data_IF_343984402258
#
_entry.id   IF_343984402258
#
_cell.length_a   1.000
_cell.length_b   1.000
_cell.length_c   1.000
_cell.angle_alpha   90.00
_cell.angle_beta   90.00
_cell.angle_gamma   90.00
#
_symmetry.space_group_name_H-M   'P 1'
#
loop_
_entity.id
_entity.type
_entity.pdbx_description
1 polymer ?
#
# COMPACT_ATOMS: atom_id res chain seq x y z
N UNK A 1 16.82 9.80 -17.22
CA UNK A 1 15.63 8.91 -16.77
C UNK A 1 14.38 9.36 -17.15
N UNK A 2 13.90 10.57 -15.85
CA UNK A 2 12.67 11.03 -16.15
C UNK A 2 12.07 11.75 -17.83
N UNK A 3 13.30 12.53 -17.91
CA UNK A 3 12.77 13.47 -19.51
C UNK A 3 13.08 12.13 -20.73
N UNK A 4 13.56 11.26 -20.43
CA UNK A 4 13.48 10.13 -21.33
C UNK A 4 12.21 9.13 -21.40
N UNK A 5 12.02 8.95 -20.12
CA UNK A 5 10.52 7.84 -19.95
C UNK A 5 9.61 8.86 -20.10
N UNK A 6 9.51 9.54 -19.32
CA UNK A 6 7.86 10.34 -18.73
C UNK A 6 7.86 11.74 -19.92
N UNK A 7 9.23 12.18 -19.84
CA UNK A 7 9.09 13.32 -20.58
C UNK A 7 9.09 14.43 -20.12
N UNK A 8 8.99 14.67 -18.52
CA UNK A 8 8.88 15.29 -17.26
C UNK A 8 10.80 15.89 -16.63
N UNK A 9 10.72 17.31 -17.03
CA UNK A 9 11.97 17.44 -16.20
C UNK A 9 12.13 17.64 -14.57
N UNK A 10 12.89 16.90 -13.76
CA UNK A 10 12.83 16.94 -12.50
C UNK A 10 13.06 18.22 -12.19
N UNK A 11 13.52 18.97 -12.35
CA UNK A 11 14.14 20.33 -12.07
C UNK A 11 12.68 21.18 -12.24
N UNK A 12 11.80 21.31 -12.82
CA UNK A 12 10.65 21.81 -12.79
C UNK A 12 9.94 21.86 -11.75
N UNK A 13 9.94 20.67 -10.38
CA UNK A 13 9.24 19.95 -9.83
C UNK A 13 9.83 20.27 -8.35
N UNK A 14 9.22 20.49 -6.87
CA UNK A 14 9.74 20.69 -6.09
C UNK A 14 10.15 19.59 -5.23
N UNK A 15 9.50 18.64 -5.25
CA UNK A 15 9.89 17.17 -4.62
C UNK A 15 10.07 15.89 -5.43
N UNK A 16 9.72 14.85 -5.27
CA UNK A 16 10.23 13.42 -5.76
C UNK A 16 8.30 12.76 -5.82
N UNK A 17 7.77 13.07 -4.27
CA UNK A 17 6.47 12.98 -4.59
C UNK A 17 5.68 13.76 -6.41
N UNK A 18 5.81 15.04 -5.78
CA UNK A 18 5.26 15.69 -7.08
C UNK A 18 5.87 15.16 -8.90
N UNK A 19 6.91 14.76 -9.03
CA UNK A 19 6.86 14.35 -10.13
C UNK A 19 6.23 12.61 -10.07
N UNK A 20 6.73 11.85 -9.25
CA UNK A 20 5.70 10.90 -9.28
C UNK A 20 3.95 10.98 -9.56
N UNK A 21 3.78 11.73 -9.24
CA UNK A 21 2.01 11.90 -9.29
C UNK A 21 2.05 12.74 -10.50
N UNK A 22 2.82 13.41 -10.87
CA UNK A 22 2.48 14.25 -12.29
C UNK A 22 2.83 13.08 -13.67
N UNK A 23 3.75 11.99 -13.06
CA UNK A 23 4.33 10.62 -14.08
C UNK A 23 3.34 9.73 -14.21
N UNK A 24 2.14 9.56 -13.40
CA UNK A 24 1.48 8.96 -12.47
C UNK A 24 0.23 9.27 -14.00
N UNK A 25 -0.27 10.63 -13.50
CA UNK A 25 -1.40 11.25 -14.16
C UNK A 25 -0.74 11.10 -15.58
N UNK A 26 0.30 11.78 -16.05
CA UNK A 26 0.46 11.65 -17.66
C UNK A 26 0.87 10.39 -18.60
N UNK A 27 0.89 9.26 -17.69
CA UNK A 27 1.33 8.19 -18.46
C UNK A 27 -0.12 7.22 -18.27
N UNK A 28 -1.04 7.59 -17.23
CA UNK A 28 -2.15 6.97 -16.90
C UNK A 28 -3.45 7.50 -17.77
N UNK A 29 -3.58 9.02 -17.91
CA UNK A 29 -4.48 9.68 -18.86
C UNK A 29 -5.94 9.34 -18.38
N UNK A 30 -6.39 9.04 -17.09
CA UNK A 30 -7.28 8.78 -16.20
C UNK A 30 -7.53 10.33 -15.91
N UNK A 31 -9.10 11.00 -16.07
CA UNK A 31 -9.62 12.04 -15.33
C UNK A 31 -9.75 11.35 -13.58
N UNK A 32 -9.28 12.22 -13.13
CA UNK A 32 -9.58 11.77 -11.27
C UNK A 32 -10.68 12.78 -11.58
N UNK A 33 -11.54 12.20 -10.77
CA UNK A 33 -12.82 12.70 -9.64
C UNK A 33 -11.92 13.86 -8.80
N UNK A 34 -12.17 14.66 -8.65
CA UNK A 34 -12.07 15.49 -6.90
C UNK A 34 -13.44 16.08 -6.14
N UNK A 35 -13.16 15.60 -4.87
CA UNK A 35 -14.08 15.67 -4.18
C UNK A 35 -14.25 17.17 -4.01
N UNK A 36 -15.80 17.24 -3.74
CA UNK A 36 -16.46 18.78 -3.68
C UNK A 36 -16.82 19.13 -2.69
N UNK A 37 -16.75 17.89 -1.66
CA UNK A 37 -17.65 18.36 -0.78
C UNK A 37 -16.64 17.79 0.49
N UNK A 38 -16.44 18.49 1.45
CA UNK A 38 -15.85 18.29 2.74
C UNK A 38 -16.06 17.27 3.35
N UNK A 39 -17.45 16.87 3.25
CA UNK A 39 -17.21 15.81 3.96
C UNK A 39 -17.19 14.37 3.49
N UNK A 40 -17.32 14.77 1.90
CA UNK A 40 -16.85 13.49 1.59
C UNK A 40 -14.89 13.09 1.92
N UNK A 41 -14.57 14.17 1.61
CA UNK A 41 -12.70 14.35 1.71
C UNK A 41 -12.53 13.72 3.48
N UNK A 42 -13.62 14.17 4.45
CA UNK A 42 -13.03 14.27 5.92
C UNK A 42 -13.27 12.78 6.20
N UNK A 43 -14.22 12.17 5.39
CA UNK A 43 -14.94 11.10 5.50
C UNK A 43 -13.92 9.80 5.31
N UNK A 44 -13.24 9.78 4.04
CA UNK A 44 -12.10 9.10 3.51
C UNK A 44 -11.01 9.35 3.84
N UNK A 45 -10.48 10.73 4.48
CA UNK A 45 -9.37 10.89 5.24
C UNK A 45 -9.29 10.16 6.87
N UNK A 46 -10.41 10.30 7.40
CA UNK A 46 -10.71 9.57 8.95
C UNK A 46 -9.99 7.60 8.43
N UNK A 47 -10.34 7.59 7.03
CA UNK A 47 -10.76 5.90 6.54
C UNK A 47 -9.47 5.74 6.15
N UNK A 48 -7.93 6.14 5.95
CA UNK A 48 -6.72 6.37 5.60
C UNK A 48 -6.55 5.28 6.72
N UNK A 49 -5.50 4.41 6.43
CA UNK A 49 -4.45 3.77 7.50
C UNK A 49 -3.26 3.50 6.87
N UNK A 50 -2.27 3.51 7.45
CA UNK A 50 -0.93 3.16 7.73
C UNK A 50 -0.82 1.55 7.69
N UNK A 51 0.82 1.24 7.17
CA UNK A 51 1.26 -0.31 7.36
C UNK A 51 0.79 -0.71 8.60
N UNK A 52 0.37 -2.06 8.66
CA UNK A 52 0.32 -3.03 9.88
C UNK A 52 1.43 -2.89 10.33
N UNK A 53 1.55 -2.28 11.64
CA UNK A 53 2.71 -3.18 12.44
C UNK A 53 2.24 -3.76 13.78
N UNK A 54 2.54 -5.20 13.83
CA UNK A 54 1.87 -6.01 14.91
C UNK A 54 2.62 -6.88 15.64
N UNK A 55 2.47 -7.24 17.09
CA UNK A 55 3.57 -8.39 17.65
C UNK A 55 2.21 -9.43 17.97
N UNK A 56 1.99 -10.42 17.34
CA UNK A 56 1.09 -11.28 17.80
C UNK A 56 1.93 -12.49 18.72
N UNK A 57 3.12 -12.40 18.53
CA UNK A 57 4.38 -13.21 20.31
C UNK A 57 5.86 -12.67 20.16
N UNK A 58 5.52 -12.16 21.71
CA UNK A 58 6.57 -10.82 22.24
C UNK A 58 8.00 -11.80 22.13
N UNK A 59 8.04 -13.18 22.20
CA UNK A 59 9.06 -14.44 22.47
C UNK A 59 9.25 -15.56 21.68
N UNK A 60 9.83 -15.68 20.30
CA UNK A 60 9.95 -17.24 19.55
C UNK A 60 11.19 -17.12 19.64
N UNK A 61 11.70 -18.70 19.57
CA UNK A 61 13.43 -19.13 19.54
C UNK A 61 12.91 -19.85 18.92
N UNK A 62 13.67 -20.15 17.54
CA UNK A 62 14.04 -21.44 16.73
C UNK A 62 14.57 -22.46 17.37
N UNK A 63 14.37 -23.82 17.74
CA UNK A 63 15.08 -25.15 17.76
C UNK A 63 15.18 -26.12 16.46
N UNK A 64 15.82 -25.73 15.80
CA UNK A 64 16.08 -27.26 14.70
C UNK A 64 17.94 -27.37 14.54
N UNK A 65 17.50 -28.47 13.81
CA UNK A 65 18.99 -29.07 13.62
C UNK A 65 20.23 -27.99 12.57
N UNK A 66 19.63 -26.95 12.35
CA UNK A 66 20.80 -26.18 11.84
C UNK A 66 21.19 -24.62 12.46
N UNK A 67 20.83 -25.25 13.49
CA UNK A 67 21.48 -24.11 14.80
C UNK A 67 22.35 -24.84 15.69
N UNK A 68 23.57 -24.18 16.14
CA UNK A 68 24.37 -24.44 17.06
C UNK A 68 23.84 -25.65 18.56
N UNK A 69 22.93 -24.70 19.22
CA UNK A 69 22.19 -24.77 20.12
C UNK A 69 21.11 -25.88 19.76
N UNK A 70 21.04 -26.51 19.34
CA UNK A 70 19.72 -28.05 19.04
C UNK A 70 19.51 -28.52 19.95
N UNK A 71 18.15 -28.67 20.30
CA UNK A 71 17.72 -29.82 21.45
C UNK A 71 17.43 -30.91 20.82
N UNK A 72 17.61 -31.85 20.99
CA UNK A 72 16.85 -33.14 19.91
C UNK A 72 15.89 -33.50 21.22
N UNK A 73 15.86 -33.62 22.22
CA UNK A 73 14.94 -33.70 22.97
C UNK A 73 13.64 -32.71 23.11
N UNK A 74 13.87 -31.48 22.52
CA UNK A 74 12.92 -30.36 22.11
C UNK A 74 12.12 -30.88 20.51
N UNK A 75 11.12 -30.12 20.62
CA UNK A 75 10.60 -30.12 19.38
C UNK A 75 11.05 -29.03 18.37
N UNK A 76 11.41 -29.66 17.41
CA UNK A 76 11.65 -28.54 16.09
C UNK A 76 10.70 -27.61 15.46
N UNK A 77 11.54 -25.96 16.12
CA UNK A 77 10.55 -25.01 15.63
C UNK A 77 11.61 -24.34 14.71
N UNK A 78 10.63 -23.65 13.48
CA UNK A 78 11.24 -22.68 12.47
C UNK A 78 11.13 -21.60 12.51
N UNK A 79 11.62 -20.44 12.56
CA UNK A 79 11.16 -18.81 12.28
C UNK A 79 11.36 -18.43 10.52
N UNK A 80 10.54 -17.62 9.92
CA UNK A 80 10.37 -17.64 8.77
C UNK A 80 10.37 -16.35 9.09
N UNK A 81 11.18 -15.45 7.81
CA UNK A 81 10.98 -13.47 7.93
C UNK A 81 10.37 -13.94 6.05
N UNK A 82 9.36 -13.27 6.01
CA UNK A 82 8.71 -13.21 4.59
C UNK A 82 8.70 -11.40 4.34
N UNK A 83 9.16 -11.17 3.19
CA UNK A 83 9.22 -9.78 3.03
C UNK A 83 8.27 -9.82 1.15
N UNK A 84 7.76 -8.59 1.03
CA UNK A 84 6.77 -8.58 -0.19
C UNK A 84 7.80 -7.30 -1.10
N UNK A 85 8.38 -7.79 -2.40
CA UNK A 85 9.17 -7.21 -3.00
C UNK A 85 8.07 -6.02 -3.42
N UNK A 86 7.93 -4.87 -3.47
CA UNK A 86 7.11 -3.41 -3.86
C UNK A 86 5.75 -3.82 -3.46
N UNK A 87 5.76 -3.65 -2.15
CA UNK A 87 3.87 -3.77 -2.09
C UNK A 87 3.10 -3.26 -2.35
N UNK A 88 3.29 -2.01 -2.36
CA UNK A 88 2.29 -0.62 -2.51
C UNK A 88 2.65 -0.66 -4.46
N UNK A 89 3.23 -1.10 -4.97
CA UNK A 89 3.32 -0.75 -6.27
C UNK A 89 2.70 -2.11 -6.80
N UNK A 90 2.48 -3.44 -6.42
CA UNK A 90 1.80 -4.06 -6.59
C UNK A 90 0.90 -4.00 -6.26
N UNK A 91 -0.17 -3.81 -5.11
CA UNK A 91 -1.42 -2.79 -4.76
C UNK A 91 -1.55 -1.51 -6.03
N UNK A 92 -1.11 -1.12 -6.02
CA UNK A 92 -1.02 -0.12 -7.45
C UNK A 92 -1.41 -0.29 -8.46
N UNK A 93 -1.25 -1.75 -8.57
CA UNK A 93 -1.45 -2.17 -10.08
C UNK A 93 -2.86 -2.52 -10.07
N UNK A 94 -3.32 -2.95 -9.01
CA UNK A 94 -4.71 -3.29 -8.91
C UNK A 94 -6.36 -2.40 -9.26
N UNK A 95 -7.03 -2.69 -9.70
CA UNK A 95 -8.35 -1.85 -9.65
C UNK A 95 -8.43 -1.03 -8.47
N UNK A 96 -8.74 0.26 -8.80
CA UNK A 96 -8.68 1.68 -7.88
C UNK A 96 -9.14 2.58 -7.90
N UNK A 97 -10.41 3.17 -6.94
CA UNK A 97 -11.31 3.80 -7.39
C UNK A 97 -10.56 5.62 -8.03
N UNK A 98 -11.49 6.02 -8.79
CA UNK A 98 -10.98 7.12 -9.79
C UNK A 98 -11.72 7.91 -9.42
N UNK A 99 -13.62 7.82 -9.50
CA UNK A 99 -14.73 8.46 -9.88
C UNK A 99 -15.78 7.95 -9.53
N UNK A 100 -17.45 8.49 -9.66
CA UNK A 100 -18.19 8.35 -9.92
C UNK A 100 -18.47 8.40 -8.77
N UNK A 101 -18.24 8.98 -7.61
CA UNK A 101 -18.33 9.28 -5.84
C UNK A 101 -19.55 9.88 -5.45
N UNK A 102 -20.50 9.27 -4.99
CA UNK A 102 -21.30 8.96 -3.92
C UNK A 102 -21.72 9.10 -2.68
N UNK A 103 -22.41 9.76 -2.26
CA UNK A 103 -23.20 8.95 -0.68
C UNK A 103 -24.41 7.74 -1.32
N UNK A 104 -24.76 7.12 -0.27
CA UNK A 104 -25.42 5.88 -1.10
C UNK A 104 -26.83 5.95 0.51
N UNK A 105 -27.65 5.40 0.26
CA UNK A 105 -28.66 4.84 1.56
C UNK A 105 -27.93 3.69 1.97
N UNK A 106 -27.51 3.72 3.27
CA UNK A 106 -27.23 2.16 3.79
C UNK A 106 -28.21 0.85 3.62
N UNK A 107 -29.60 1.23 3.51
CA UNK A 107 -30.15 -0.10 2.26
C UNK A 107 -29.67 -0.80 1.16
N UNK A 108 -28.97 0.46 0.06
CA UNK A 108 -28.40 -0.07 -0.50
C UNK A 108 -27.08 -0.62 -1.01
N UNK A 109 -26.59 -0.83 0.26
CA UNK A 109 -25.31 -0.99 0.99
C UNK A 109 -25.06 -2.88 0.80
N UNK A 110 -26.39 -3.85 0.71
CA UNK A 110 -26.70 -5.10 0.65
C UNK A 110 -26.12 -5.27 -0.51
N UNK A 111 -24.68 -5.91 -0.53
CA UNK A 111 -24.51 -6.75 -1.54
C UNK A 111 -24.22 -8.36 -0.85
N UNK A 112 -24.77 -9.06 -1.21
CA UNK A 112 -24.58 -10.58 -1.20
C UNK A 112 -23.82 -10.67 0.05
#
# INVERSE_FOLDING_TARGET
MCLKNYELDPAHLITSPSLALQACLKMSQHPLELFTSIDMHLFIEKGIRGGISTICKRYARANNRYLENYDPLSPSKYIIYLDANNLYGWAMSQALPYGDFKWISPDKFNKE
#
